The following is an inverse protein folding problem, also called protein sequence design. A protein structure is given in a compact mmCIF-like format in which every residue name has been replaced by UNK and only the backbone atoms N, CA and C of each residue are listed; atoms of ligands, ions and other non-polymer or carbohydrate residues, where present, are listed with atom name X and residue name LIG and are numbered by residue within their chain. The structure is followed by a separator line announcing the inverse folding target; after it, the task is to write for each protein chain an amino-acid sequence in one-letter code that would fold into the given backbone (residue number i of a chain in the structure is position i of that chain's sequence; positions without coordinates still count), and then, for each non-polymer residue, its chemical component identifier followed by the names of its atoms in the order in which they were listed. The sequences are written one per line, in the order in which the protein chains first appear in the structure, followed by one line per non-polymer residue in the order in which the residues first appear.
data_IF_141585627280
#
_entry.id   IF_141585627280
#
_cell.length_a   1.000
_cell.length_b   1.000
_cell.length_c   1.000
_cell.angle_alpha   90.00
_cell.angle_beta   90.00
_cell.angle_gamma   90.00
#
_symmetry.space_group_name_H-M   'P 1'
#
loop_
_entity.id
_entity.type
_entity.pdbx_description
1 polymer ?
#
# COMPACT_ATOMS: atom_id res chain seq x y z
N UNK A 1 67.87 30.66 30.05
CA UNK A 1 67.27 31.22 28.78
C UNK A 1 66.20 30.48 28.29
N UNK A 2 65.50 30.43 28.66
CA UNK A 2 64.00 29.81 27.98
C UNK A 2 63.54 29.68 26.83
N UNK A 3 63.68 28.61 26.01
CA UNK A 3 63.60 29.20 24.49
C UNK A 3 62.45 29.82 24.38
N UNK A 4 62.18 30.95 23.78
CA UNK A 4 60.23 31.42 23.61
C UNK A 4 59.80 29.99 22.17
N UNK A 5 60.33 29.53 21.66
CA UNK A 5 60.28 28.48 20.59
C UNK A 5 59.51 27.67 21.40
N UNK A 6 59.83 27.23 22.22
CA UNK A 6 58.82 25.84 23.17
C UNK A 6 57.81 26.51 24.19
N UNK A 7 57.60 27.50 24.29
CA UNK A 7 56.50 28.00 24.88
C UNK A 7 55.33 28.34 23.80
N UNK A 8 55.97 28.88 22.27
CA UNK A 8 54.86 29.19 21.69
C UNK A 8 54.35 27.86 20.83
N UNK A 9 55.36 26.39 20.99
CA UNK A 9 55.17 25.58 20.77
C UNK A 9 54.24 24.80 21.83
N UNK A 10 53.62 24.96 22.92
CA UNK A 10 53.37 24.56 24.22
C UNK A 10 51.98 25.14 23.90
N UNK A 11 52.13 26.42 23.80
CA UNK A 11 50.72 27.40 23.52
C UNK A 11 49.47 27.08 22.24
N UNK A 12 50.51 26.81 20.54
CA UNK A 12 49.84 26.23 20.01
C UNK A 12 49.26 24.55 19.93
N UNK A 13 50.26 23.15 20.77
CA UNK A 13 49.50 22.08 21.40
C UNK A 13 48.25 22.30 21.69
N UNK A 14 48.34 23.41 23.36
CA UNK A 14 46.96 23.60 23.84
C UNK A 14 45.40 24.05 23.15
N UNK A 15 46.04 25.08 22.33
CA UNK A 15 44.75 25.33 21.32
C UNK A 15 43.70 24.38 20.36
N UNK A 16 45.06 23.17 19.99
CA UNK A 16 44.72 21.89 19.52
C UNK A 16 43.81 21.25 19.76
N UNK A 17 43.96 21.01 21.54
CA UNK A 17 42.89 20.19 22.09
C UNK A 17 41.94 20.47 22.81
N UNK A 18 40.96 22.10 22.00
CA UNK A 18 39.61 22.56 22.25
C UNK A 18 38.88 22.31 21.25
N UNK A 19 39.60 21.78 20.15
CA UNK A 19 38.58 21.22 19.20
C UNK A 19 37.68 20.04 18.72
N UNK A 20 37.10 19.49 19.91
CA UNK A 20 36.26 18.21 20.16
C UNK A 20 35.27 18.60 21.12
N UNK A 21 34.12 19.12 20.28
CA UNK A 21 33.04 19.52 20.28
C UNK A 21 32.49 18.66 20.10
N UNK A 22 31.85 17.31 20.40
CA UNK A 22 30.90 16.61 20.07
C UNK A 22 29.32 16.99 20.30
N UNK A 23 29.01 17.33 18.82
CA UNK A 23 27.70 18.07 19.21
C UNK A 23 26.94 16.64 19.65
N UNK A 24 26.63 16.73 20.57
CA UNK A 24 25.22 15.67 21.30
C UNK A 24 23.90 16.02 20.61
N UNK A 25 23.67 16.05 18.90
CA UNK A 25 22.38 16.66 18.43
C UNK A 25 21.62 15.50 18.08
N UNK A 26 22.27 14.11 18.05
CA UNK A 26 21.37 12.83 17.77
C UNK A 26 20.93 12.20 18.60
N UNK A 27 20.71 12.69 19.91
CA UNK A 27 19.80 12.03 21.20
C UNK A 27 18.56 12.93 20.82
N UNK A 28 17.76 13.99 20.31
CA UNK A 28 16.77 14.50 20.39
C UNK A 28 15.96 13.97 19.10
N UNK A 29 16.41 13.47 17.73
CA UNK A 29 15.38 13.23 16.64
C UNK A 29 14.91 11.81 16.69
N UNK A 30 14.97 10.76 17.68
CA UNK A 30 14.37 9.94 17.62
C UNK A 30 13.06 9.61 18.52
N UNK A 31 13.13 10.32 19.33
CA UNK A 31 11.89 10.46 19.94
C UNK A 31 10.70 11.48 19.39
N UNK A 32 11.10 12.26 18.70
CA UNK A 32 10.42 13.57 17.60
C UNK A 32 10.02 12.47 16.44
N UNK A 33 10.67 11.80 15.88
CA UNK A 33 10.35 10.76 14.83
C UNK A 33 9.29 9.20 14.78
N UNK A 34 8.81 8.98 16.46
CA UNK A 34 7.41 8.12 16.28
C UNK A 34 6.40 8.67 15.95
N UNK A 35 6.41 7.95 15.01
CA UNK A 35 5.07 7.74 14.17
C UNK A 35 4.95 8.10 13.15
N UNK A 36 6.21 9.04 12.36
CA UNK A 36 5.88 9.99 11.32
C UNK A 36 6.62 9.33 10.20
N UNK A 37 6.21 9.36 8.90
CA UNK A 37 6.71 8.31 7.85
C UNK A 37 8.14 8.99 7.50
N UNK A 38 8.87 7.54 7.31
CA UNK A 38 10.72 7.64 6.80
C UNK A 38 10.35 8.68 5.68
N UNK A 39 9.89 8.50 4.40
CA UNK A 39 9.88 9.17 3.42
C UNK A 39 8.14 9.55 3.54
N UNK A 40 7.69 10.72 2.32
CA UNK A 40 6.68 11.28 2.06
C UNK A 40 6.96 11.46 0.34
N UNK A 41 6.09 10.79 -0.57
CA UNK A 41 6.20 11.60 -1.65
C UNK A 41 4.84 11.31 -2.21
N UNK A 42 4.92 12.94 -2.85
CA UNK A 42 3.60 13.12 -3.97
C UNK A 42 3.53 12.90 -5.37
N UNK A 43 2.40 13.08 -5.72
CA UNK A 43 2.00 12.82 -6.95
C UNK A 43 2.70 11.64 -8.05
N UNK A 44 3.02 10.18 -7.01
CA UNK A 44 3.21 8.79 -7.38
C UNK A 44 2.89 8.35 -8.54
N UNK A 45 3.57 7.31 -9.06
CA UNK A 45 3.67 6.20 -9.87
C UNK A 45 4.42 5.17 -9.65
N UNK A 46 4.14 4.10 -9.28
CA UNK A 46 5.01 2.87 -8.99
C UNK A 46 4.44 1.78 -9.82
N UNK A 47 5.45 1.60 -10.72
CA UNK A 47 5.59 0.22 -11.68
C UNK A 47 6.65 -0.73 -11.22
N UNK A 48 5.34 -1.89 -10.82
CA UNK A 48 6.31 -2.96 -10.41
C UNK A 48 6.71 -4.12 -11.88
N UNK A 49 7.62 -4.94 -11.67
CA UNK A 49 7.77 -5.52 -12.83
C UNK A 49 7.82 -7.01 -12.46
N UNK A 50 7.55 -8.02 -13.02
CA UNK A 50 8.35 -9.73 -12.47
C UNK A 50 8.58 -10.14 -13.65
N UNK A 51 8.83 -11.37 -13.77
CA UNK A 51 9.23 -12.17 -14.90
C UNK A 51 8.84 -12.09 -16.04
N UNK A 52 7.72 -11.64 -15.91
CA UNK A 52 7.06 -11.75 -17.26
C UNK A 52 6.77 -10.28 -17.91
N UNK A 53 7.28 -9.00 -17.14
CA UNK A 53 7.06 -7.61 -17.14
C UNK A 53 6.25 -7.06 -16.34
N UNK A 54 5.67 -6.28 -16.46
CA UNK A 54 4.78 -5.34 -15.66
C UNK A 54 3.88 -6.39 -14.95
N UNK A 55 3.91 -5.85 -13.56
CA UNK A 55 2.96 -6.87 -12.57
C UNK A 55 1.94 -6.20 -12.49
N UNK A 56 2.21 -4.83 -11.54
CA UNK A 56 1.22 -3.52 -11.73
C UNK A 56 1.31 -2.45 -11.79
N UNK A 57 0.49 -1.47 -12.04
CA UNK A 57 0.67 -0.23 -11.80
C UNK A 57 0.27 0.88 -10.79
N UNK A 58 1.00 0.84 -10.04
CA UNK A 58 0.24 2.00 -8.83
C UNK A 58 0.03 3.73 -9.03
N UNK A 59 -0.83 4.31 -9.08
CA UNK A 59 -1.01 5.74 -8.84
C UNK A 59 -1.44 6.13 -7.65
N UNK A 60 -1.02 7.18 -6.87
CA UNK A 60 -1.31 7.72 -5.59
C UNK A 60 -0.72 9.10 -5.80
N UNK A 61 -2.15 9.97 -4.87
CA UNK A 61 -2.00 11.35 -4.82
C UNK A 61 -0.76 11.64 -3.94
N UNK A 62 -0.55 10.74 -2.69
CA UNK A 62 0.54 10.52 -1.34
C UNK A 62 0.89 9.60 -1.20
N UNK A 63 2.35 8.78 -1.06
CA UNK A 63 2.63 8.06 -0.51
C UNK A 63 3.18 8.54 0.84
N UNK A 64 2.67 7.84 1.84
CA UNK A 64 3.98 7.93 3.27
C UNK A 64 4.41 6.63 3.77
N UNK A 65 5.86 6.34 3.80
CA UNK A 65 6.56 4.96 3.88
C UNK A 65 7.03 5.03 5.64
N UNK A 66 7.72 3.55 5.28
CA UNK A 66 7.47 3.31 6.64
C UNK A 66 8.74 1.96 6.90
N UNK A 67 9.82 2.26 6.89
CA UNK A 67 10.72 1.50 6.05
C UNK A 67 10.95 0.14 7.16
N UNK A 68 11.60 0.46 8.57
CA UNK A 68 10.71 -0.84 9.22
C UNK A 68 9.75 -1.30 9.51
N UNK A 69 8.85 -0.93 9.71
CA UNK A 69 7.54 -1.53 9.53
C UNK A 69 6.95 -2.22 8.04
N UNK A 70 7.90 -1.95 7.35
CA UNK A 70 7.50 -2.44 6.24
C UNK A 70 6.09 -2.05 5.28
N UNK A 71 5.39 -0.92 6.14
CA UNK A 71 4.04 -0.42 5.48
C UNK A 71 4.34 0.58 4.34
N UNK A 72 3.52 0.77 3.65
CA UNK A 72 3.22 1.71 2.88
C UNK A 72 2.18 2.25 2.85
N UNK A 73 1.50 3.68 3.45
CA UNK A 73 0.02 3.98 3.10
C UNK A 73 0.36 5.04 2.11
N UNK A 74 -0.89 4.60 1.08
CA UNK A 74 -1.03 5.67 -0.32
C UNK A 74 -2.42 5.74 -0.28
N UNK A 75 -2.65 7.33 -0.97
CA UNK A 75 -4.15 7.92 -0.72
C UNK A 75 -4.45 8.69 -2.25
N UNK A 76 -5.85 8.19 -2.45
CA UNK A 76 -6.23 8.54 -3.69
C UNK A 76 -5.59 8.08 -4.56
N UNK A 77 -5.97 5.92 -4.89
CA UNK A 77 -5.18 5.37 -5.27
C UNK A 77 -6.06 4.84 -6.17
N UNK A 78 -5.26 4.63 -7.69
CA UNK A 78 -5.33 3.95 -8.66
C UNK A 78 -4.59 2.83 -8.89
N UNK A 79 -5.06 1.62 -8.67
CA UNK A 79 -4.42 0.29 -9.36
C UNK A 79 -4.69 -0.69 -10.41
N UNK A 80 -3.84 -0.77 -11.45
CA UNK A 80 -3.96 -1.72 -12.65
C UNK A 80 -3.38 -2.87 -12.20
N UNK A 81 -3.62 -3.96 -12.21
CA UNK A 81 -2.84 -4.97 -12.27
C UNK A 81 -2.90 -6.16 -13.38
N UNK A 82 -2.05 -6.89 -13.85
CA UNK A 82 -1.69 -7.12 -15.42
C UNK A 82 -1.69 -8.84 -14.90
N UNK A 83 -3.05 -9.85 -14.97
CA UNK A 83 -2.89 -10.84 -15.00
C UNK A 83 -2.86 -11.54 -16.68
N UNK A 84 -1.42 -12.00 -16.84
CA UNK A 84 -1.00 -13.05 -18.44
C UNK A 84 -1.33 -13.90 -18.31
N UNK A 85 -1.30 -14.67 -17.27
CA UNK A 85 -1.47 -16.31 -17.06
C UNK A 85 -2.86 -16.42 -17.63
N UNK A 86 -4.35 -15.33 -17.25
CA UNK A 86 -5.42 -15.59 -17.81
C UNK A 86 -5.77 -14.55 -18.75
N UNK A 87 -4.88 -13.63 -18.98
CA UNK A 87 -4.91 -12.19 -19.83
C UNK A 87 -5.86 -11.49 -19.20
N UNK A 88 -5.80 -10.34 -19.32
CA UNK A 88 -6.35 -8.91 -18.80
C UNK A 88 -5.82 -7.98 -17.85
N UNK A 89 -6.38 -7.41 -17.76
CA UNK A 89 -6.37 -6.26 -16.24
C UNK A 89 -7.29 -6.07 -15.10
N UNK A 90 -7.12 -6.41 -13.52
CA UNK A 90 -7.87 -5.59 -12.94
C UNK A 90 -7.49 -4.63 -12.18
N UNK A 91 -8.34 -3.56 -11.70
CA UNK A 91 -7.98 -2.19 -11.42
C UNK A 91 -8.51 -2.39 -10.04
N UNK A 92 -8.23 -1.54 -8.92
CA UNK A 92 -9.13 -1.38 -7.43
C UNK A 92 -8.71 0.11 -7.92
N UNK A 93 -9.69 1.54 -6.61
CA UNK A 93 -9.46 2.17 -6.68
C UNK A 93 -9.82 2.74 -5.19
N UNK A 94 -9.36 3.03 -4.54
CA UNK A 94 -9.65 3.50 -3.19
C UNK A 94 -8.86 5.03 -2.74
N UNK A 95 -9.97 5.35 -1.70
CA UNK A 95 -9.64 6.92 -0.98
C UNK A 95 -8.43 6.74 -0.13
N UNK A 96 -7.91 5.21 0.15
CA UNK A 96 -6.58 5.00 1.03
C UNK A 96 -6.80 3.41 0.91
N UNK A 97 -5.45 3.00 0.92
CA UNK A 97 -4.63 2.29 1.12
C UNK A 97 -3.95 2.05 2.10
N UNK A 98 -3.25 0.83 3.13
CA UNK A 98 -1.82 0.11 3.51
C UNK A 98 -1.60 -0.75 3.22
N UNK A 99 -0.11 -0.99 2.39
CA UNK A 99 0.55 -1.80 2.06
C UNK A 99 1.70 -2.46 2.71
N UNK A 100 0.78 -3.82 3.74
CA UNK A 100 1.83 -4.25 4.40
C UNK A 100 3.04 -5.59 3.62
N UNK A 101 3.71 -4.75 3.64
CA UNK A 101 4.69 -5.89 2.43
C UNK A 101 5.30 -7.06 3.42
N UNK A 102 5.34 -6.63 4.86
CA UNK A 102 5.84 -8.18 5.39
C UNK A 102 4.87 -8.85 5.39
N UNK A 103 3.66 -9.12 5.38
CA UNK A 103 2.58 -10.03 5.28
C UNK A 103 2.53 -9.75 3.79
N UNK A 104 2.36 -9.22 2.48
CA UNK A 104 1.81 -9.00 1.97
C UNK A 104 0.43 -8.89 1.72
N UNK A 105 -0.24 -8.01 2.02
CA UNK A 105 -1.80 -7.89 2.43
C UNK A 105 -1.53 -6.55 1.93
N UNK A 106 -2.26 -5.90 1.18
CA UNK A 106 -3.32 -4.78 1.15
C UNK A 106 -4.42 -4.79 1.22
N UNK A 107 -4.77 -3.46 2.35
CA UNK A 107 -5.71 -3.24 2.87
C UNK A 107 -6.00 -1.95 2.45
N UNK A 108 -7.56 -1.81 1.60
CA UNK A 108 -7.89 -0.93 0.69
C UNK A 108 -9.63 0.07 1.58
N UNK A 109 -9.27 1.24 1.28
CA UNK A 109 -10.61 1.81 2.51
C UNK A 109 -10.82 3.19 1.97
N UNK A 110 -12.74 3.28 1.74
CA UNK A 110 -13.13 4.48 0.79
C UNK A 110 -13.23 4.22 -0.15
N UNK A 111 -14.67 4.41 -0.56
CA UNK A 111 -14.96 4.24 -2.05
C UNK A 111 -14.59 3.24 -2.87
N UNK A 112 -14.01 1.97 -2.00
CA UNK A 112 -13.37 1.04 -2.72
C UNK A 112 -14.57 0.32 -3.83
N UNK A 113 -13.25 0.36 -5.51
CA UNK A 113 -13.92 0.12 -6.68
C UNK A 113 -12.92 -1.43 -6.70
N UNK A 114 -13.31 -2.21 -6.99
CA UNK A 114 -12.29 -3.49 -7.64
C UNK A 114 -13.36 -3.69 -8.71
N UNK A 115 -12.66 -3.83 -10.49
CA UNK A 115 -12.97 -4.04 -11.31
C UNK A 115 -11.87 -5.15 -11.66
N UNK A 116 -12.59 -6.27 -12.12
CA UNK A 116 -12.31 -7.55 -12.69
C UNK A 116 -12.56 -8.11 -13.86
N UNK A 117 -12.10 -9.13 -14.28
CA UNK A 117 -12.64 -9.65 -15.44
C UNK A 117 -13.99 -9.65 -15.44
N UNK A 118 -14.82 -10.50 -14.50
CA UNK A 118 -15.89 -11.45 -14.60
C UNK A 118 -16.84 -10.01 -13.72
N UNK A 119 -16.67 -9.22 -13.73
CA UNK A 119 -17.15 -8.24 -13.34
C UNK A 119 -17.04 -7.21 -11.85
N UNK A 120 -17.38 -6.21 -11.45
CA UNK A 120 -16.80 -4.76 -10.68
C UNK A 120 -18.02 -5.28 -9.23
N UNK A 121 -16.78 -4.98 -7.93
CA UNK A 121 -17.28 -5.02 -6.57
C UNK A 121 -17.03 -3.21 -6.34
N UNK A 122 -18.21 -2.93 -5.81
CA UNK A 122 -17.87 -1.85 -4.71
C UNK A 122 -18.45 -1.75 -2.80
N UNK A 123 -17.53 -1.35 -2.16
CA UNK A 123 -17.37 -1.84 -1.17
C UNK A 123 -16.79 -0.38 -0.27
N UNK A 124 -16.87 -0.18 1.27
CA UNK A 124 -16.11 1.11 1.76
C UNK A 124 -14.75 0.10 2.21
N UNK A 125 -14.84 -1.08 2.30
CA UNK A 125 -13.43 -2.06 2.87
C UNK A 125 -12.76 -3.41 1.89
N UNK A 126 -11.84 -3.14 1.39
CA UNK A 126 -11.53 -4.50 0.74
C UNK A 126 -9.78 -4.64 1.44
N UNK A 127 -9.82 -6.27 1.79
CA UNK A 127 -8.76 -6.97 1.91
C UNK A 127 -7.91 -7.42 0.83
N UNK A 128 -7.01 -7.24 0.17
CA UNK A 128 -6.35 -8.70 -0.36
C UNK A 128 -4.60 -8.72 0.20
N UNK A 129 -5.16 -10.54 -0.09
CA UNK A 129 -3.93 -11.56 0.29
C UNK A 129 -3.25 -12.04 -0.93
N UNK A 130 -1.82 -11.00 -1.23
CA UNK A 130 -1.46 -11.46 -2.83
C UNK A 130 -0.85 -13.07 -2.14
N UNK A 131 -0.64 -13.43 -1.60
CA UNK A 131 0.13 -15.05 -1.12
C UNK A 131 -1.40 -15.84 -1.83
N UNK A 132 -1.80 -15.69 -1.11
CA UNK A 132 -3.71 -16.59 -1.63
C UNK A 132 -4.23 -16.39 -3.34
N UNK A 133 -4.03 -14.77 -3.55
CA UNK A 133 -4.76 -14.49 -4.72
C UNK A 133 -6.42 -14.48 -3.54
N UNK A 134 -6.49 -13.57 -2.70
CA UNK A 134 -7.59 -13.44 -1.98
C UNK A 134 -8.26 -12.48 -1.99
N UNK A 135 -9.32 -11.99 -2.24
CA UNK A 135 -10.18 -10.49 -1.81
C UNK A 135 -11.29 -10.83 -0.90
N UNK A 136 -11.01 -10.38 0.18
CA UNK A 136 -11.90 -9.58 1.31
C UNK A 136 -12.42 -9.01 1.44
N UNK A 137 -14.23 -8.34 1.22
CA UNK A 137 -14.77 -7.11 1.32
C UNK A 137 -15.78 -7.74 2.84
N UNK A 138 -15.06 -7.64 3.91
CA UNK A 138 -16.00 -7.25 4.91
C UNK A 138 -17.06 -5.90 4.93
N UNK A 139 -18.54 -6.22 5.31
CA UNK A 139 -19.80 -5.24 6.04
C UNK A 139 -20.55 -5.40 4.46
N UNK A 140 -21.05 -4.32 3.90
CA UNK A 140 -22.09 -4.25 2.85
C UNK A 140 -20.67 -4.09 1.54
N UNK A 141 -21.29 -4.68 0.28
CA UNK A 141 -21.38 -4.77 -0.91
C UNK A 141 -21.95 -4.58 -1.86
N UNK A 142 -21.83 -3.97 -3.38
CA UNK A 142 -22.44 -3.82 -4.21
C UNK A 142 -21.38 -4.79 -5.11
N UNK A 143 -22.11 -6.15 -5.91
CA UNK A 143 -21.47 -6.95 -6.81
C UNK A 143 -21.96 -6.61 -8.34
N UNK A 144 -21.65 -6.47 -9.44
CA UNK A 144 -21.92 -5.83 -10.94
C UNK A 144 -21.34 -7.36 -11.21
N UNK A 145 -22.44 -8.23 -11.99
CA UNK A 145 -21.85 -8.98 -12.63
C UNK A 145 -22.64 -9.42 -13.69
N UNK A 146 -22.22 -9.63 -15.04
CA UNK A 146 -22.89 -10.19 -16.67
C UNK A 146 -24.60 -9.37 -16.32
N UNK A 147 -24.46 -8.01 -15.99
CA UNK A 147 -25.41 -6.87 -16.48
C UNK A 147 -25.90 -7.22 -14.97
N UNK A 148 -25.94 -7.84 -13.89
CA UNK A 148 -27.32 -8.00 -12.80
C UNK A 148 -26.25 -7.25 -11.30
N UNK A 149 -26.55 -6.83 -10.42
CA UNK A 149 -26.48 -6.34 -9.76
C UNK A 149 -26.88 -7.13 -8.46
N UNK A 150 -26.05 -7.61 -7.67
CA UNK A 150 -26.19 -7.86 -6.35
C UNK A 150 -25.64 -7.27 -5.19
N UNK A 151 -26.16 -7.31 -4.35
CA UNK A 151 -26.13 -6.85 -2.53
C UNK A 151 -26.36 -7.39 -1.70
N UNK A 152 -25.23 -7.64 -0.81
CA UNK A 152 -24.89 -8.39 -0.09
C UNK A 152 -23.56 -7.69 1.06
N UNK A 153 -23.11 -9.28 2.29
CA UNK A 153 -22.10 -8.74 2.98
C UNK A 153 -21.13 -9.93 2.85
N UNK A 154 -19.94 -9.54 3.48
CA UNK A 154 -18.50 -10.21 3.22
C UNK A 154 -18.68 -11.41 2.44
N UNK A 155 -18.11 -10.33 1.18
CA UNK A 155 -18.03 -11.05 0.11
C UNK A 155 -16.34 -11.84 0.15
N UNK A 156 -16.38 -12.70 -0.65
CA UNK A 156 -14.60 -13.35 -0.97
C UNK A 156 -14.91 -13.92 -2.31
N UNK A 157 -13.74 -13.52 -2.68
CA UNK A 157 -13.11 -13.77 -4.15
C UNK A 157 -11.72 -13.44 -4.52
N UNK A 158 -11.41 -13.28 -5.49
CA UNK A 158 -10.17 -13.00 -5.82
C UNK A 158 -9.91 -11.70 -6.84
N UNK A 159 -8.76 -11.43 -7.78
CA UNK A 159 -8.91 -10.26 -8.46
C UNK A 159 -9.88 -10.24 -10.07
N UNK A 160 -9.83 -11.68 -10.49
CA UNK A 160 -10.57 -11.89 -11.72
C UNK A 160 -12.12 -11.76 -11.34
N UNK A 161 -12.88 -11.95 -9.72
CA UNK A 161 -14.16 -11.68 -9.38
C UNK A 161 -14.70 -13.47 -9.70
N UNK A 162 -14.12 -14.01 -9.41
CA UNK A 162 -14.42 -15.78 -9.42
C UNK A 162 -13.54 -16.22 -9.22
N UNK A 163 -13.85 -17.62 -8.29
CA UNK A 163 -15.13 -17.60 -8.19
C UNK A 163 -15.42 -16.73 -6.91
N UNK A 164 -17.13 -16.17 -6.54
CA UNK A 164 -17.21 -15.17 -5.53
C UNK A 164 -18.31 -15.80 -4.44
N UNK A 165 -18.26 -15.81 -3.47
CA UNK A 165 -19.08 -15.93 -2.03
C UNK A 165 -19.66 -14.55 -1.53
N UNK A 166 -20.91 -14.70 -1.18
CA UNK A 166 -21.27 -14.04 -0.32
C UNK A 166 -22.37 -13.84 0.74
N UNK A 167 -22.57 -13.66 1.48
CA UNK A 167 -23.05 -13.60 2.38
C UNK A 167 -24.33 -12.48 2.07
N UNK A 168 -26.21 -13.09 2.36
CA UNK A 168 -27.22 -11.84 2.86
C UNK A 168 -27.39 -11.16 1.31
N UNK A 169 -27.76 -12.16 0.82
CA UNK A 169 -27.79 -11.77 -0.68
C UNK A 169 -28.74 -11.05 -1.04
N UNK A 170 -29.08 -9.93 -2.01
CA UNK A 170 -30.26 -9.32 -2.37
C UNK A 170 -29.81 -9.17 -4.23
N UNK A 171 -30.86 -9.48 -5.27
CA UNK A 171 -30.41 -9.53 -6.12
C UNK A 171 -31.58 -8.40 -7.57
N UNK A 172 -30.96 -8.03 -8.02
CA UNK A 172 -31.60 -7.46 -8.98
C UNK A 172 -30.92 -7.21 -10.24
N UNK A 173 -32.38 -7.31 -11.16
CA UNK A 173 -31.27 -8.07 -12.89
C UNK A 173 -32.27 -8.53 -13.67
N UNK A 174 -32.06 -9.24 -14.74
CA UNK A 174 -32.80 -10.39 -15.70
C UNK A 174 -31.79 -11.54 -15.20
N UNK A 175 -32.52 -12.37 -14.57
CA UNK A 175 -32.05 -13.58 -14.12
C UNK A 175 -32.30 -14.88 -15.35
N UNK A 176 -31.39 -15.43 -16.15
CA UNK A 176 -31.80 -16.67 -16.80
C UNK A 176 -31.64 -17.63 -16.10
N UNK A 177 -32.62 -18.86 -15.88
CA UNK A 177 -32.90 -19.97 -15.25
C UNK A 177 -31.39 -20.78 -14.63
N UNK A 178 -30.43 -20.65 -15.13
CA UNK A 178 -29.55 -20.96 -15.28
C UNK A 178 -28.41 -20.41 -13.95
N UNK A 179 -28.58 -18.96 -13.86
CA UNK A 179 -28.04 -18.22 -12.62
C UNK A 179 -27.84 -18.66 -11.47
N UNK A 180 -28.76 -19.31 -11.15
CA UNK A 180 -29.10 -19.85 -9.65
C UNK A 180 -28.82 -21.23 -9.19
N UNK A 181 -28.36 -21.95 -10.01
CA UNK A 181 -27.57 -23.18 -10.11
C UNK A 181 -25.99 -23.21 -9.76
N UNK A 182 -26.06 -23.05 -8.25
CA UNK A 182 -24.46 -23.24 -7.87
C UNK A 182 -24.04 -24.59 -7.75
#
# INVERSE_FOLDING_TARGET
MWNRSVELFLLLALLLLTACGEGNLVLRTESLKRGLPDETSANVTITEFDKEGIAYILKAAKIDRYYERRILNAYQVDLTAFDRTKGGTSSLKADSTIVDDARNIIFAHGNVKLVGREGSISTSRLIWDRNLDEVLAPGNVTLVKGGNILRGTNLRTNLSIYPTEMDNISAEGYFEKDFLDW
#
